data_IF_992847517622
#
_entry.id   IF_992847517622
#
_cell.length_a   1.000
_cell.length_b   1.000
_cell.length_c   1.000
_cell.angle_alpha   90.00
_cell.angle_beta   90.00
_cell.angle_gamma   90.00
#
_symmetry.space_group_name_H-M   'P 1'
#
loop_
_entity.id
_entity.type
_entity.pdbx_description
1 polymer ?
#
# COMPACT_ATOMS: atom_id res chain seq x y z
N UNK A 1 0.52 -1.45 -16.70
CA UNK A 1 1.59 -1.92 -16.34
C UNK A 1 1.35 -2.84 -15.13
N UNK A 2 1.43 -4.01 -15.28
CA UNK A 2 1.59 -5.13 -14.31
C UNK A 2 2.89 -4.91 -13.41
N UNK A 3 2.85 -4.43 -12.25
CA UNK A 3 3.74 -4.57 -11.31
C UNK A 3 3.21 -4.82 -9.78
N UNK A 4 4.01 -5.50 -9.07
CA UNK A 4 3.98 -5.98 -7.72
C UNK A 4 3.88 -5.20 -6.68
N UNK A 5 2.44 -4.59 -6.11
CA UNK A 5 2.17 -4.09 -5.21
C UNK A 5 3.55 -3.47 -4.08
N UNK A 6 4.21 -4.97 -3.60
CA UNK A 6 5.00 -4.90 -2.42
C UNK A 6 6.13 -4.65 -3.13
N UNK A 7 6.53 -3.98 -3.81
CA UNK A 7 7.98 -4.08 -4.47
C UNK A 7 8.21 -2.21 -4.82
N UNK A 8 6.93 -1.90 -4.77
CA UNK A 8 6.65 -0.27 -4.66
C UNK A 8 7.98 0.19 -4.33
N UNK A 9 8.66 1.35 -4.38
CA UNK A 9 9.63 1.90 -3.20
C UNK A 9 9.79 3.69 -3.34
N UNK A 10 8.30 3.73 -4.00
CA UNK A 10 8.26 5.46 -3.62
C UNK A 10 7.19 5.99 -2.88
N UNK A 11 6.95 6.98 -2.83
CA UNK A 11 6.11 7.88 -1.51
C UNK A 11 5.37 9.03 -2.36
N UNK A 12 3.72 8.58 -1.78
CA UNK A 12 2.22 9.44 -2.06
C UNK A 12 2.28 10.05 -1.16
N UNK A 13 1.30 10.98 -1.64
CA UNK A 13 0.71 12.31 -0.95
C UNK A 13 -0.82 11.39 -0.21
N UNK A 14 -1.04 11.38 -1.66
CA UNK A 14 -2.41 10.58 -1.74
C UNK A 14 -2.24 8.94 -2.34
N UNK A 15 -2.99 7.98 -1.47
CA UNK A 15 -2.90 6.46 -2.27
C UNK A 15 -4.36 6.27 -1.98
N UNK A 16 -4.80 6.17 -3.09
CA UNK A 16 -6.36 5.74 -3.63
C UNK A 16 -6.04 3.87 -4.02
N UNK A 17 -7.20 3.32 -3.34
CA UNK A 17 -7.48 1.69 -3.58
C UNK A 17 -8.85 1.60 -4.28
N UNK A 18 -9.09 0.39 -4.83
CA UNK A 18 -10.19 -0.14 -5.41
C UNK A 18 -10.25 -1.11 -5.10
N UNK A 19 -10.70 -1.76 -4.06
CA UNK A 19 -11.24 -3.28 -3.38
C UNK A 19 -9.51 -3.79 -3.30
N UNK A 20 -9.23 -3.65 -3.70
CA UNK A 20 -7.52 -4.32 -3.40
C UNK A 20 -7.41 -4.55 -2.18
N UNK A 21 -7.74 -4.37 -0.78
CA UNK A 21 -7.55 -4.81 0.15
C UNK A 21 -8.21 -5.67 -0.02
N UNK A 22 -9.66 -6.34 -0.05
CA UNK A 22 -10.48 -7.44 0.23
C UNK A 22 -9.86 -8.54 -0.66
N UNK A 23 -9.53 -8.08 -1.88
CA UNK A 23 -8.72 -9.46 -2.85
C UNK A 23 -7.64 -9.79 -2.20
N UNK A 24 -6.76 -8.94 -1.47
CA UNK A 24 -5.21 -9.56 -0.74
C UNK A 24 -6.11 -11.26 0.38
N UNK A 25 -5.29 -12.03 0.68
CA UNK A 25 -5.51 -13.18 1.44
C UNK A 25 -5.08 -12.45 2.49
N UNK A 26 -5.90 -13.09 3.62
CA UNK A 26 -5.90 -12.31 5.22
C UNK A 26 -4.39 -12.18 5.59
N UNK A 27 -3.88 -13.75 5.62
CA UNK A 27 -2.49 -13.91 6.28
C UNK A 27 -1.55 -12.40 5.48
N UNK A 28 -2.06 -11.63 4.65
CA UNK A 28 -0.84 -10.93 4.15
C UNK A 28 -1.73 -9.54 4.26
N UNK A 29 -2.56 -9.19 5.02
CA UNK A 29 -3.19 -8.17 5.53
C UNK A 29 -2.29 -7.07 6.26
N UNK A 30 -1.34 -7.93 7.10
CA UNK A 30 -0.52 -7.39 7.84
C UNK A 30 0.74 -6.56 7.08
N UNK A 31 1.12 -7.10 6.13
CA UNK A 31 2.08 -6.71 4.88
C UNK A 31 1.66 -5.35 3.94
N UNK A 32 0.40 -5.90 3.77
CA UNK A 32 -0.55 -4.71 2.84
C UNK A 32 -0.56 -3.41 3.91
N UNK A 33 -1.03 -3.48 5.19
CA UNK A 33 -0.91 -2.11 6.06
C UNK A 33 0.96 -1.52 6.26
N UNK A 34 1.89 -2.76 6.28
CA UNK A 34 3.21 -1.96 6.82
C UNK A 34 3.21 -1.55 4.92
N UNK A 35 2.94 -2.11 3.78
CA UNK A 35 3.57 -1.40 2.94
C UNK A 35 2.75 -0.08 2.25
N UNK A 36 1.18 0.25 2.49
CA UNK A 36 0.90 1.39 2.79
C UNK A 36 1.61 2.71 3.60
N UNK A 37 1.79 2.22 4.94
CA UNK A 37 2.55 3.08 5.92
C UNK A 37 3.56 3.47 5.27
N UNK A 38 4.56 2.63 4.37
CA UNK A 38 6.01 3.03 3.72
C UNK A 38 5.66 4.00 2.53
N UNK A 39 4.31 3.89 2.04
CA UNK A 39 4.01 4.52 0.47
C UNK A 39 3.26 5.47 1.04
N UNK A 40 2.76 5.94 2.10
CA UNK A 40 2.12 7.59 2.54
C UNK A 40 3.20 8.59 3.39
N UNK A 41 3.29 9.84 2.63
CA UNK A 41 3.84 10.45 3.03
C UNK A 41 3.05 11.20 4.50
N UNK A 42 3.71 10.63 5.66
CA UNK A 42 3.37 11.60 6.65
C UNK A 42 3.11 12.73 6.78
N UNK A 43 1.61 13.12 7.77
CA UNK A 43 1.55 14.53 7.30
C UNK A 43 1.31 15.29 8.42
N UNK A 44 2.66 14.64 8.85
CA UNK A 44 3.07 15.75 10.17
C UNK A 44 4.48 16.38 9.41
N UNK A 45 4.78 17.64 8.88
CA UNK A 45 5.73 18.65 8.74
C UNK A 45 4.74 20.04 9.27
#
# INVERSE_FOLDING_TARGET
MLQDFFVIEDTFDLVLEQTFFCAIPPNMRTSYVDKISQLIIPMVN
#
